data_IF_904195538837
#
_entry.id   IF_904195538837
#
_cell.length_a   1.000
_cell.length_b   1.000
_cell.length_c   1.000
_cell.angle_alpha   90.00
_cell.angle_beta   90.00
_cell.angle_gamma   90.00
#
_symmetry.space_group_name_H-M   'P 1'
#
loop_
_entity.id
_entity.type
_entity.pdbx_description
1 polymer ?
#
# COMPACT_ATOMS: atom_id res chain seq x y z
N UNK A 1 -8.34 -28.23 -18.89
CA UNK A 1 -7.07 -28.52 -18.25
C UNK A 1 -7.59 -28.59 -16.91
N UNK A 2 -7.77 -29.39 -15.92
CA UNK A 2 -8.05 -28.99 -14.76
C UNK A 2 -6.47 -29.38 -13.77
N UNK A 3 -6.71 -28.59 -12.86
CA UNK A 3 -5.17 -28.14 -11.60
C UNK A 3 -5.84 -28.94 -10.64
N UNK A 4 -4.06 -29.31 -10.04
CA UNK A 4 -4.85 -29.69 -8.46
C UNK A 4 -3.41 -30.30 -8.39
N UNK A 5 -2.89 -29.05 -7.43
CA UNK A 5 -1.68 -28.71 -7.01
C UNK A 5 -1.49 -28.80 -5.56
N UNK A 6 -0.44 -29.39 -4.67
CA UNK A 6 -0.06 -29.77 -3.15
C UNK A 6 1.36 -29.28 -2.97
N UNK A 7 1.60 -27.91 -2.41
CA UNK A 7 3.03 -28.04 -2.22
C UNK A 7 3.07 -27.76 -0.32
N UNK A 8 4.05 -28.19 -0.20
CA UNK A 8 4.10 -28.73 1.61
C UNK A 8 5.11 -27.26 2.39
N UNK A 9 6.24 -27.20 1.19
CA UNK A 9 7.17 -26.09 1.58
C UNK A 9 7.48 -25.43 0.81
N UNK A 10 7.85 -23.83 0.16
CA UNK A 10 8.16 -23.69 -1.38
C UNK A 10 9.52 -22.95 -0.77
N UNK A 11 9.88 -22.57 0.72
CA UNK A 11 11.31 -21.96 1.21
C UNK A 11 12.43 -22.59 0.46
N UNK A 12 12.84 -23.56 -0.13
CA UNK A 12 13.70 -23.77 -0.53
C UNK A 12 13.81 -22.96 -2.35
N UNK A 13 12.78 -22.99 -2.83
CA UNK A 13 12.36 -22.11 -4.04
C UNK A 13 12.75 -20.50 -3.80
N UNK A 14 11.73 -20.34 -2.63
CA UNK A 14 12.49 -18.91 -2.60
C UNK A 14 13.61 -18.26 -2.36
N UNK A 15 14.72 -19.14 -1.17
CA UNK A 15 15.66 -18.64 -1.42
C UNK A 15 16.76 -18.64 -2.75
N UNK A 16 16.32 -19.92 -3.58
CA UNK A 16 17.19 -20.31 -4.63
C UNK A 16 16.97 -18.67 -5.62
N UNK A 17 15.61 -18.63 -5.50
CA UNK A 17 15.87 -17.66 -6.51
C UNK A 17 15.38 -16.25 -6.13
N UNK A 18 16.17 -15.72 -4.64
CA UNK A 18 16.01 -14.64 -4.05
C UNK A 18 14.19 -14.21 -3.88
N UNK A 19 13.36 -14.66 -3.86
CA UNK A 19 12.17 -14.07 -3.78
C UNK A 19 11.20 -13.42 -2.26
N UNK A 20 11.08 -12.27 -2.45
CA UNK A 20 10.68 -12.04 -1.15
C UNK A 20 9.59 -11.95 -0.72
N UNK A 21 9.07 -13.40 -0.41
CA UNK A 21 8.10 -14.13 -0.10
C UNK A 21 8.48 -15.46 0.75
N UNK A 22 7.69 -16.35 1.20
CA UNK A 22 7.91 -17.25 1.87
C UNK A 22 6.67 -18.00 1.86
N UNK A 23 6.39 -19.31 2.15
CA UNK A 23 4.85 -20.08 2.18
C UNK A 23 5.26 -21.21 2.92
N UNK A 24 4.59 -21.46 3.97
CA UNK A 24 4.50 -22.50 4.92
C UNK A 24 3.36 -23.10 5.34
N UNK A 25 3.43 -24.57 5.35
CA UNK A 25 2.46 -25.43 5.64
C UNK A 25 1.98 -26.05 4.27
N UNK A 26 1.10 -26.67 4.36
CA UNK A 26 0.65 -27.53 2.82
C UNK A 26 -0.31 -26.49 1.82
N UNK A 27 0.20 -25.93 1.20
CA UNK A 27 -0.88 -24.99 0.41
C UNK A 27 -1.39 -25.81 -0.66
N UNK A 28 -2.45 -25.54 -1.33
CA UNK A 28 -3.40 -26.49 -2.78
C UNK A 28 -3.36 -25.48 -3.25
N UNK A 29 -4.13 -25.65 -4.44
CA UNK A 29 -4.53 -24.97 -5.71
C UNK A 29 -5.19 -25.80 -6.46
N UNK A 30 -6.26 -25.43 -6.68
CA UNK A 30 -7.48 -26.93 -7.73
C UNK A 30 -8.04 -25.54 -8.62
N UNK A 31 -8.36 -26.30 -9.70
CA UNK A 31 -9.09 -25.18 -10.97
C UNK A 31 -9.13 -25.91 -12.17
N UNK A 32 -9.82 -25.36 -12.81
CA UNK A 32 -9.96 -25.24 -14.35
C UNK A 32 -10.25 -24.53 -15.64
N UNK A 33 -9.20 -24.75 -16.29
CA UNK A 33 -8.83 -23.70 -17.66
C UNK A 33 -9.30 -24.23 -18.59
N UNK A 34 -10.19 -23.57 -19.05
CA UNK A 34 -10.79 -23.93 -20.93
C UNK A 34 -10.64 -23.23 -21.81
N UNK A 35 -10.26 -23.61 -22.56
CA UNK A 35 -9.95 -22.77 -23.94
C UNK A 35 -10.71 -22.65 -24.73
N UNK A 36 -11.59 -23.68 -25.10
CA UNK A 36 -13.62 -23.81 -25.49
C UNK A 36 -14.30 -22.68 -25.24
N UNK A 37 -14.51 -22.72 -23.82
CA UNK A 37 -15.57 -22.18 -23.08
C UNK A 37 -14.54 -20.73 -22.76
N UNK A 38 -13.45 -20.72 -22.92
CA UNK A 38 -12.45 -19.65 -22.60
C UNK A 38 -13.10 -19.35 -21.05
N UNK A 39 -12.93 -20.21 -20.15
CA UNK A 39 -12.88 -20.12 -18.52
C UNK A 39 -12.12 -20.72 -17.90
N UNK A 40 -11.65 -19.57 -16.54
CA UNK A 40 -10.94 -19.77 -15.70
C UNK A 40 -11.63 -19.76 -14.41
N UNK A 41 -11.56 -21.04 -13.60
CA UNK A 41 -12.31 -20.91 -12.06
C UNK A 41 -10.73 -21.58 -11.31
N UNK A 42 -10.06 -20.79 -10.55
CA UNK A 42 -8.72 -21.35 -10.15
C UNK A 42 -9.53 -20.98 -8.14
N UNK A 43 -9.03 -21.94 -7.36
CA UNK A 43 -9.30 -22.13 -5.58
C UNK A 43 -7.69 -22.21 -5.16
N UNK A 44 -7.43 -21.28 -4.25
CA UNK A 44 -5.99 -21.68 -3.71
C UNK A 44 -6.20 -21.59 -2.26
N UNK A 45 -5.54 -21.98 -1.60
CA UNK A 45 -5.72 -22.28 0.22
C UNK A 45 -4.12 -22.23 0.49
N UNK A 46 -4.09 -20.96 1.33
CA UNK A 46 -2.04 -21.36 1.86
C UNK A 46 -2.44 -20.90 3.40
N UNK A 47 -2.08 -21.97 4.25
CA UNK A 47 -1.90 -21.82 5.60
C UNK A 47 -1.40 -20.53 5.87
N UNK A 48 0.22 -20.27 5.69
CA UNK A 48 1.07 -19.28 5.81
C UNK A 48 1.88 -18.56 5.12
N UNK A 49 1.63 -17.38 4.86
CA UNK A 49 2.38 -16.49 4.47
C UNK A 49 3.02 -15.30 4.56
N UNK A 50 4.22 -15.40 4.18
CA UNK A 50 5.18 -14.37 4.53
C UNK A 50 5.65 -13.67 3.59
N UNK A 51 5.61 -11.49 4.07
CA UNK A 51 6.31 -11.46 3.00
C UNK A 51 6.98 -9.97 3.54
N UNK A 52 7.91 -10.35 3.26
CA UNK A 52 8.85 -9.23 4.30
C UNK A 52 8.51 -9.46 5.78
N UNK A 53 8.08 -8.24 6.37
CA UNK A 53 7.80 -8.27 7.76
C UNK A 53 6.55 -8.53 7.96
N UNK A 54 5.61 -8.47 7.06
CA UNK A 54 4.32 -9.10 7.16
C UNK A 54 4.39 -10.44 7.23
N UNK A 55 3.07 -10.81 8.21
CA UNK A 55 2.94 -12.23 8.51
C UNK A 55 1.21 -13.00 8.07
N UNK A 56 0.87 -13.61 7.06
CA UNK A 56 -0.87 -13.71 6.63
C UNK A 56 -0.62 -15.21 7.51
N UNK A 57 -1.73 -15.57 7.67
CA UNK A 57 -2.23 -16.73 7.63
C UNK A 57 -4.29 -16.83 7.21
N UNK A 58 -3.72 -18.45 6.76
CA UNK A 58 -5.41 -19.25 6.58
C UNK A 58 -6.06 -17.86 5.60
N UNK A 59 -5.14 -18.04 4.08
CA UNK A 59 -5.01 -16.96 2.70
C UNK A 59 -5.83 -18.01 2.19
N UNK A 60 -7.05 -17.14 1.72
CA UNK A 60 -8.15 -18.51 0.71
C UNK A 60 -7.75 -16.93 -0.64
N UNK A 61 -7.62 -17.86 -1.83
CA UNK A 61 -7.70 -17.07 -3.17
C UNK A 61 -8.73 -18.05 -4.17
N UNK A 62 -9.21 -16.77 -4.43
CA UNK A 62 -10.13 -17.31 -5.81
C UNK A 62 -10.04 -16.52 -6.95
N UNK A 63 -9.94 -17.21 -8.09
CA UNK A 63 -10.02 -16.43 -9.51
C UNK A 63 -10.92 -16.87 -10.25
N UNK A 64 -11.65 -16.14 -11.07
CA UNK A 64 -12.81 -17.05 -12.16
C UNK A 64 -12.48 -15.52 -13.25
N UNK A 65 -13.15 -16.01 -14.65
CA UNK A 65 -14.01 -14.91 -15.39
C UNK A 65 -15.25 -14.88 -15.35
N UNK A 66 -16.50 -15.27 -14.15
CA UNK A 66 -17.38 -15.01 -14.65
C UNK A 66 -18.06 -13.96 -14.93
N UNK A 67 -19.20 -13.72 -16.10
CA UNK A 67 -19.82 -12.51 -16.23
C UNK A 67 -19.05 -11.15 -17.02
N UNK A 68 -17.84 -11.99 -18.37
CA UNK A 68 -16.85 -11.69 -19.10
C UNK A 68 -16.25 -10.75 -18.10
N UNK A 69 -15.78 -10.62 -16.84
CA UNK A 69 -14.75 -10.24 -15.87
C UNK A 69 -14.09 -11.08 -15.54
N UNK A 70 -12.59 -10.67 -15.71
CA UNK A 70 -11.73 -11.56 -14.38
C UNK A 70 -12.13 -10.88 -13.22
N UNK A 71 -12.17 -12.05 -11.89
CA UNK A 71 -12.84 -11.98 -10.65
C UNK A 71 -11.36 -12.29 -9.76
N UNK A 72 -11.20 -12.09 -8.45
CA UNK A 72 -10.04 -12.27 -8.00
C UNK A 72 -10.70 -11.96 -6.66
N UNK A 73 -11.15 -13.08 -5.33
CA UNK A 73 -11.26 -12.74 -3.89
C UNK A 73 -9.93 -12.80 -3.69
N UNK A 74 -9.94 -12.88 -2.48
CA UNK A 74 -8.64 -13.09 -1.10
C UNK A 74 -8.96 -12.43 0.31
N UNK A 75 -9.09 -14.04 0.83
CA UNK A 75 -9.09 -13.44 2.15
C UNK A 75 -7.90 -14.03 3.11
N UNK A 76 -7.34 -13.07 4.27
CA UNK A 76 -6.26 -13.83 4.82
C UNK A 76 -6.44 -13.06 6.38
N UNK A 77 -5.75 -13.64 7.63
CA UNK A 77 -5.58 -13.06 8.73
C UNK A 77 -3.97 -12.46 8.85
N UNK A 78 -3.50 -11.56 8.48
CA UNK A 78 -2.66 -10.35 8.77
C UNK A 78 -2.16 -10.76 10.40
N UNK A 79 -0.98 -11.05 10.75
CA UNK A 79 -0.62 -11.46 12.41
C UNK A 79 -0.01 -9.63 12.65
N UNK A 80 -0.32 -9.07 13.89
CA UNK A 80 -0.38 -8.27 14.05
C UNK A 80 0.90 -8.38 15.56
N UNK A 81 1.28 -7.26 16.44
CA UNK A 81 2.14 -7.47 17.24
C UNK A 81 1.49 -8.31 18.37
N UNK A 82 1.44 -9.23 19.47
CA UNK A 82 1.31 -9.74 20.42
C UNK A 82 0.03 -10.68 19.99
N UNK A 83 0.29 -11.34 18.70
CA UNK A 83 -0.46 -12.16 18.37
C UNK A 83 -1.53 -12.00 17.99
N UNK A 84 -1.89 -10.36 18.08
CA UNK A 84 -3.54 -9.78 17.38
C UNK A 84 -3.59 -10.23 15.79
N UNK A 85 -4.71 -10.37 15.32
CA UNK A 85 -5.06 -10.77 13.97
C UNK A 85 -5.94 -9.98 13.27
N UNK A 86 -5.68 -9.17 12.56
CA UNK A 86 -6.53 -8.23 11.59
C UNK A 86 -7.24 -9.24 10.17
N UNK A 87 -8.28 -9.60 10.36
CA UNK A 87 -8.79 -9.99 9.31
C UNK A 87 -8.67 -9.17 7.88
N UNK A 88 -8.49 -9.55 6.91
CA UNK A 88 -8.32 -8.35 5.50
C UNK A 88 -8.82 -9.26 4.63
N UNK A 89 -9.72 -8.93 3.59
CA UNK A 89 -9.95 -8.59 2.13
C UNK A 89 -9.62 -7.87 1.27
N UNK A 90 -9.67 -8.49 0.21
CA UNK A 90 -8.93 -8.10 -1.36
C UNK A 90 -10.16 -8.20 -2.30
N UNK A 91 -11.09 -7.75 -2.85
CA UNK A 91 -11.99 -8.22 -4.35
C UNK A 91 -11.43 -7.79 -5.27
N UNK A 92 -11.25 -7.81 -6.42
CA UNK A 92 -10.73 -7.40 -7.94
C UNK A 92 -11.47 -7.70 -8.31
N UNK A 93 -12.41 -6.73 -9.96
CA UNK A 93 -12.87 -7.19 -10.95
C UNK A 93 -12.61 -6.37 -12.10
N UNK A 94 -12.00 -7.30 -12.92
CA UNK A 94 -11.51 -6.43 -14.51
C UNK A 94 -12.04 -7.04 -15.86
N UNK A 95 -12.43 -6.06 -16.47
CA UNK A 95 -12.69 -5.65 -17.88
C UNK A 95 -12.63 -4.61 -18.25
N UNK A 96 -12.53 -4.75 -20.09
CA UNK A 96 -11.72 -3.62 -20.43
C UNK A 96 -11.28 -2.42 -20.50
N UNK A 97 -10.15 -2.97 -20.01
CA UNK A 97 -9.07 -1.95 -19.50
C UNK A 97 -9.18 -1.32 -18.38
N UNK A 98 -10.15 -1.76 -17.52
CA UNK A 98 -10.17 -1.61 -16.55
C UNK A 98 -10.35 -2.22 -15.05
N UNK A 99 -10.05 -2.15 -14.13
CA UNK A 99 -9.72 -2.60 -13.44
C UNK A 99 -10.75 -2.13 -11.17
N UNK A 100 -11.66 -2.94 -11.18
CA UNK A 100 -12.15 -1.95 -9.58
C UNK A 100 -11.41 -2.85 -8.31
N UNK A 101 -11.23 -2.24 -7.51
CA UNK A 101 -10.57 -2.99 -6.64
C UNK A 101 -11.29 -2.32 -5.11
N UNK A 102 -11.49 -3.25 -4.32
CA UNK A 102 -11.80 -2.84 -2.63
C UNK A 102 -10.65 -3.81 -1.87
N UNK A 103 -10.14 -2.99 -0.89
CA UNK A 103 -9.66 -3.62 -0.09
C UNK A 103 -10.19 -3.38 1.54
N UNK A 104 -10.21 -4.59 2.11
CA UNK A 104 -10.92 -4.07 3.57
C UNK A 104 -10.13 -4.88 4.58
N UNK A 105 -10.49 -4.27 5.82
CA UNK A 105 -9.38 -5.00 6.83
C UNK A 105 -10.44 -4.17 8.28
N UNK A 106 -10.55 -5.56 8.96
CA UNK A 106 -11.33 -5.27 10.42
C UNK A 106 -10.26 -5.29 11.51
N UNK A 107 -10.01 -3.97 12.43
CA UNK A 107 -8.82 -4.17 13.51
C UNK A 107 -9.03 -5.44 14.45
N UNK A 108 -8.03 -5.88 15.18
CA UNK A 108 -8.07 -6.92 16.12
C UNK A 108 -9.07 -6.60 17.20
N UNK A 109 -9.19 -5.43 17.62
CA UNK A 109 -10.15 -5.45 18.85
C UNK A 109 -11.75 -4.72 18.43
N UNK A 110 -12.47 -5.48 17.52
CA UNK A 110 -13.48 -5.44 16.52
C UNK A 110 -14.36 -4.02 16.99
N UNK A 111 -13.93 -3.19 17.15
CA UNK A 111 -14.70 -2.02 18.16
C UNK A 111 -14.74 -1.30 17.22
N UNK A 112 -15.11 -1.25 16.01
CA UNK A 112 -15.14 -0.27 14.34
C UNK A 112 -15.18 -0.83 13.30
N UNK A 113 -16.19 -0.34 13.33
CA UNK A 113 -16.38 -0.78 11.53
C UNK A 113 -15.30 -1.50 10.60
N UNK A 114 -15.27 -2.15 9.47
CA UNK A 114 -14.57 -2.06 8.71
C UNK A 114 -13.79 -1.54 8.01
N UNK A 115 -12.32 -1.06 7.54
CA UNK A 115 -11.63 -0.08 6.98
C UNK A 115 -12.31 -0.95 5.87
N UNK A 116 -12.52 0.23 4.99
CA UNK A 116 -12.69 -0.08 3.21
C UNK A 116 -11.61 0.91 2.51
N UNK A 117 -10.62 0.88 1.48
CA UNK A 117 -10.24 1.06 0.22
C UNK A 117 -11.08 1.11 -0.95
N UNK A 118 -11.71 1.88 -1.93
CA UNK A 118 -11.90 1.67 -3.28
C UNK A 118 -11.26 2.31 -4.32
N UNK A 119 -10.95 1.49 -4.99
CA UNK A 119 -9.81 2.22 -6.25
C UNK A 119 -10.82 1.80 -7.61
N UNK A 120 -10.37 2.62 -8.71
CA UNK A 120 -10.62 2.09 -10.16
C UNK A 120 -9.39 2.76 -10.76
N UNK A 121 -8.98 1.54 -11.72
CA UNK A 121 -7.62 1.62 -12.28
C UNK A 121 -7.88 1.30 -13.69
N UNK A 122 -7.79 2.28 -14.49
CA UNK A 122 -8.09 2.54 -16.06
C UNK A 122 -6.45 1.77 -16.66
N UNK A 123 -6.40 0.99 -17.36
CA UNK A 123 -5.24 1.15 -18.15
C UNK A 123 -4.95 1.12 -19.60
N UNK A 124 -3.90 1.84 -20.20
CA UNK A 124 -3.72 2.50 -21.54
C UNK A 124 -2.29 1.91 -21.86
N UNK A 125 -2.12 1.84 -23.24
CA UNK A 125 -1.17 1.54 -24.20
C UNK A 125 -0.81 3.03 -24.78
N UNK A 126 0.33 3.28 -25.06
CA UNK A 126 1.16 4.69 -25.34
C UNK A 126 2.44 4.19 -25.96
N UNK A 127 2.07 3.86 -27.44
CA UNK A 127 3.29 3.97 -28.21
C UNK A 127 4.50 2.16 -27.79
N UNK A 128 3.73 1.63 -27.06
CA UNK A 128 3.87 0.31 -26.63
C UNK A 128 3.79 0.10 -24.92
N UNK A 129 3.99 1.17 -24.29
CA UNK A 129 4.26 1.13 -23.12
C UNK A 129 3.38 1.25 -22.03
N UNK A 130 2.77 0.95 -20.76
CA UNK A 130 1.81 0.70 -20.59
C UNK A 130 1.82 1.73 -19.71
N UNK A 131 0.15 2.68 -19.37
CA UNK A 131 -0.04 3.42 -18.64
C UNK A 131 -1.19 2.67 -17.33
N UNK A 132 -1.05 3.56 -16.87
CA UNK A 132 -2.68 3.54 -15.75
C UNK A 132 -2.88 4.51 -14.74
N UNK A 133 -4.13 4.80 -14.68
CA UNK A 133 -4.64 5.86 -13.77
C UNK A 133 -5.40 5.69 -13.16
N UNK A 134 -5.12 5.44 -11.77
CA UNK A 134 -5.28 4.98 -10.85
C UNK A 134 -6.36 5.88 -9.95
N UNK A 135 -7.69 5.65 -9.63
CA UNK A 135 -8.64 6.98 -8.71
C UNK A 135 -9.19 6.07 -7.63
N UNK A 136 -8.90 7.07 -6.62
CA UNK A 136 -9.17 7.00 -5.14
C UNK A 136 -10.42 7.38 -4.89
N UNK A 137 -11.77 6.22 -4.96
CA UNK A 137 -12.92 6.95 -4.10
C UNK A 137 -13.28 7.25 -3.05
N UNK A 138 -13.96 8.45 -2.52
CA UNK A 138 -13.80 8.90 -1.22
C UNK A 138 -14.19 7.10 -0.18
N UNK A 139 -13.20 7.43 0.97
CA UNK A 139 -13.33 5.97 1.82
C UNK A 139 -13.09 6.17 3.40
N UNK A 140 -13.32 5.49 4.10
CA UNK A 140 -13.07 5.55 5.31
C UNK A 140 -11.96 4.44 5.90
N UNK A 141 -10.93 4.79 6.68
CA UNK A 141 -10.48 3.43 7.46
C UNK A 141 -9.36 4.16 8.60
N UNK A 142 -9.56 3.25 9.25
CA UNK A 142 -9.03 2.76 11.17
C UNK A 142 -7.63 3.10 10.86
N UNK A 143 -7.06 4.21 11.42
CA UNK A 143 -5.07 4.30 11.68
C UNK A 143 -4.89 4.38 13.35
N UNK A 144 -4.96 3.40 14.00
CA UNK A 144 -4.76 3.49 14.94
C UNK A 144 -5.64 3.71 16.11
N UNK A 145 -6.49 3.21 15.89
CA UNK A 145 -8.36 3.11 16.38
C UNK A 145 -9.03 4.46 15.88
N UNK A 146 -8.34 5.29 14.75
CA UNK A 146 -8.81 6.04 14.79
C UNK A 146 -9.44 6.55 13.52
N UNK A 147 -10.91 6.89 13.11
CA UNK A 147 -11.33 7.10 12.01
C UNK A 147 -10.91 8.18 11.25
N UNK A 148 -10.39 7.69 9.68
CA UNK A 148 -9.56 8.23 8.70
C UNK A 148 -10.29 8.55 7.53
N UNK A 149 -10.31 9.80 6.73
CA UNK A 149 -11.28 9.87 5.54
C UNK A 149 -10.41 10.27 4.46
N UNK A 150 -10.25 9.06 3.36
CA UNK A 150 -9.36 9.79 2.35
C UNK A 150 -10.58 9.80 1.19
N UNK A 151 -10.21 10.71 0.77
CA UNK A 151 -10.57 11.87 -0.35
C UNK A 151 -10.49 11.36 -1.64
N UNK A 152 -11.42 12.03 -2.76
CA UNK A 152 -10.92 11.49 -3.69
C UNK A 152 -9.89 11.87 -4.37
N UNK A 153 -8.97 10.83 -5.04
CA UNK A 153 -7.43 11.07 -5.60
C UNK A 153 -7.52 10.85 -6.67
N UNK A 154 -6.73 11.13 -7.11
CA UNK A 154 -5.94 10.23 -9.03
C UNK A 154 -4.31 10.27 -8.79
N UNK A 155 -3.73 8.92 -9.09
CA UNK A 155 -2.73 8.41 -9.28
C UNK A 155 -2.33 8.14 -10.81
N UNK A 156 -1.65 9.09 -11.36
CA UNK A 156 -1.57 8.79 -12.88
C UNK A 156 0.30 8.27 -13.11
N UNK A 157 0.24 6.82 -13.55
CA UNK A 157 1.00 6.10 -14.05
C UNK A 157 1.69 6.26 -15.25
N UNK A 158 2.21 7.25 -16.13
CA UNK A 158 2.70 7.78 -17.07
C UNK A 158 3.03 6.99 -18.33
N UNK A 159 3.18 6.21 -19.56
CA UNK A 159 4.05 5.31 -20.32
C UNK A 159 5.21 6.12 -20.22
N UNK A 160 5.87 7.68 -19.95
CA UNK A 160 7.55 7.74 -20.23
C UNK A 160 7.72 7.55 -18.86
N UNK A 161 7.05 6.90 -17.87
CA UNK A 161 7.68 6.46 -16.37
C UNK A 161 7.44 7.75 -15.09
N UNK A 162 6.43 9.34 -15.92
CA UNK A 162 5.98 9.98 -14.89
C UNK A 162 5.19 9.65 -13.72
N UNK A 163 5.10 9.65 -12.72
CA UNK A 163 4.15 9.73 -11.69
C UNK A 163 3.50 10.64 -11.40
N UNK A 164 2.39 10.87 -11.54
CA UNK A 164 1.69 12.41 -11.32
C UNK A 164 0.82 11.96 -10.41
N UNK A 165 0.95 12.65 -9.01
CA UNK A 165 -0.38 12.41 -8.05
C UNK A 165 -1.31 13.78 -7.70
N UNK A 166 -2.60 13.59 -8.03
CA UNK A 166 -3.55 14.67 -7.78
C UNK A 166 -4.69 14.75 -6.89
N UNK A 167 -3.97 15.44 -5.74
CA UNK A 167 -4.98 15.70 -4.80
C UNK A 167 -5.19 14.21 -3.51
N UNK A 168 -4.00 13.68 -3.31
CA UNK A 168 -4.13 12.85 -2.43
C UNK A 168 -4.11 13.12 -1.16
N UNK A 169 -4.95 13.19 -0.70
CA UNK A 169 -6.01 14.30 0.49
C UNK A 169 -6.43 13.16 1.60
N UNK A 170 -5.49 12.77 3.02
CA UNK A 170 -6.58 11.86 3.77
C UNK A 170 -6.34 12.48 4.88
N UNK A 171 -7.56 12.31 5.56
CA UNK A 171 -7.48 13.95 6.80
C UNK A 171 -8.37 13.08 7.66
N UNK A 172 -8.16 13.59 9.12
CA UNK A 172 -9.36 13.36 10.27
C UNK A 172 -9.08 14.79 11.49
N UNK A 173 -10.67 15.04 11.57
CA UNK A 173 -10.31 16.75 12.39
C UNK A 173 -9.58 17.89 11.67
N UNK A 174 -8.30 17.87 12.34
CA UNK A 174 -7.43 19.07 12.26
C UNK A 174 -6.26 18.40 11.62
N UNK A 175 -6.15 17.36 11.46
CA UNK A 175 -5.14 16.06 11.19
C UNK A 175 -5.07 15.77 9.77
N UNK A 176 -3.96 16.44 8.78
CA UNK A 176 -4.20 15.68 7.24
C UNK A 176 -2.51 15.67 6.76
N UNK A 177 -2.85 14.56 5.57
CA UNK A 177 -1.67 14.67 4.82
C UNK A 177 -2.33 14.98 3.64
N UNK A 178 -1.84 15.64 2.62
CA UNK A 178 -2.17 15.67 1.19
C UNK A 178 -0.71 16.03 0.66
N UNK A 179 -0.88 15.47 -0.61
CA UNK A 179 0.05 15.04 -1.42
C UNK A 179 -0.35 15.04 -2.87
N UNK A 180 0.20 15.93 -3.42
CA UNK A 180 0.06 16.91 -5.08
C UNK A 180 1.53 16.85 -5.78
N UNK A 181 1.22 16.74 -7.30
CA UNK A 181 2.43 17.31 -7.78
C UNK A 181 3.14 15.85 -8.56
N UNK A 182 4.32 16.21 -9.75
CA UNK A 182 4.72 14.50 -10.35
C UNK A 182 6.13 14.33 -9.76
N UNK A 183 6.45 13.24 -10.33
CA UNK A 183 8.38 12.83 -10.38
C UNK A 183 8.37 12.05 -11.74
N UNK A 184 9.28 12.16 -12.06
CA UNK A 184 9.69 11.24 -13.60
C UNK A 184 11.32 11.34 -13.34
N UNK A 185 11.90 10.56 -14.53
CA UNK A 185 13.25 10.04 -14.13
C UNK A 185 13.88 11.59 -15.01
N UNK A 186 13.65 12.82 -14.96
CA UNK A 186 13.99 13.93 -15.83
C UNK A 186 13.94 15.16 -14.34
N UNK A 187 15.01 16.17 -14.98
CA UNK A 187 14.88 17.10 -14.06
C UNK A 187 13.23 18.04 -13.97
N UNK A 188 13.88 18.68 -12.89
CA UNK A 188 12.34 19.91 -13.09
C UNK A 188 11.08 18.65 -12.28
N UNK A 189 11.05 17.32 -11.42
CA UNK A 189 10.12 17.01 -10.82
C UNK A 189 9.43 18.08 -9.63
N UNK A 190 8.36 17.79 -9.01
CA UNK A 190 7.84 18.57 -7.93
C UNK A 190 6.79 17.91 -7.12
N UNK A 191 6.84 16.89 -6.69
CA UNK A 191 5.97 16.88 -5.41
C UNK A 191 6.51 17.17 -3.96
N UNK A 192 4.93 17.94 -3.78
CA UNK A 192 4.52 18.55 -2.35
C UNK A 192 3.77 17.54 -1.50
N UNK A 193 4.80 17.77 -0.48
CA UNK A 193 3.49 17.14 0.87
C UNK A 193 3.51 18.12 1.78
N UNK A 194 2.25 18.39 2.04
CA UNK A 194 1.89 19.04 3.37
C UNK A 194 1.37 18.12 4.10
N UNK A 195 1.40 18.39 5.77
CA UNK A 195 0.95 17.78 6.34
C UNK A 195 0.51 18.56 8.08
N UNK A 196 0.01 17.61 8.70
CA UNK A 196 -0.73 18.90 10.12
C UNK A 196 -0.93 17.91 10.83
N UNK A 197 -0.66 18.01 12.00
CA UNK A 197 -0.73 16.85 13.41
C UNK A 197 -0.49 15.88 13.60
N UNK A 198 0.42 15.29 12.48
CA UNK A 198 0.24 13.94 12.02
C UNK A 198 1.26 13.37 13.59
N UNK A 199 1.21 11.75 13.13
CA UNK A 199 1.35 11.24 14.86
C UNK A 199 3.06 11.00 14.17
N UNK A 200 4.65 11.49 14.95
CA UNK A 200 5.84 11.18 14.09
C UNK A 200 6.41 10.00 14.54
N UNK A 201 5.57 8.98 15.65
CA UNK A 201 6.35 7.95 15.54
C UNK A 201 4.72 6.79 14.71
N UNK A 202 4.37 7.04 14.60
CA UNK A 202 3.43 6.27 13.86
C UNK A 202 4.38 6.03 12.26
N UNK A 203 4.92 7.49 11.76
CA UNK A 203 5.48 7.68 10.34
C UNK A 203 6.40 7.50 10.57
N UNK A 204 7.07 7.20 11.63
CA UNK A 204 8.67 6.45 11.68
C UNK A 204 9.00 4.88 11.34
N UNK A 205 7.95 4.71 12.62
CA UNK A 205 7.87 3.18 13.30
C UNK A 205 7.02 1.99 11.98
N UNK A 206 6.03 2.21 11.27
CA UNK A 206 4.87 1.70 11.08
C UNK A 206 5.08 2.08 9.41
N UNK A 207 5.31 3.55 9.17
CA UNK A 207 5.61 3.81 7.62
C UNK A 207 6.55 3.76 7.00
N UNK A 208 7.91 4.21 7.57
CA UNK A 208 9.44 4.03 7.38
C UNK A 208 9.58 2.75 7.93
N UNK A 209 9.58 2.18 8.59
CA UNK A 209 10.05 1.00 9.19
C UNK A 209 11.40 1.41 10.27
N UNK A 210 11.73 2.67 10.11
CA UNK A 210 12.88 3.16 10.84
C UNK A 210 13.19 2.70 12.51
N UNK A 211 13.54 2.06 13.13
CA UNK A 211 13.56 1.62 14.51
C UNK A 211 14.23 1.88 14.99
N UNK A 212 15.80 2.63 14.64
CA UNK A 212 16.91 2.75 15.50
C UNK A 212 16.93 4.36 16.39
N UNK A 213 15.88 4.98 16.14
CA UNK A 213 15.53 5.74 17.01
C UNK A 213 14.23 6.23 17.55
N UNK A 214 13.51 6.08 18.63
CA UNK A 214 12.34 6.58 18.85
C UNK A 214 11.90 7.90 19.23
N UNK A 215 11.44 8.30 18.15
CA UNK A 215 10.80 9.85 17.87
C UNK A 215 9.38 10.00 18.27
N UNK A 216 9.35 10.78 18.88
CA UNK A 216 7.35 10.78 18.81
C UNK A 216 7.10 12.55 19.13
N UNK A 217 5.83 12.52 18.72
CA UNK A 217 5.50 13.81 18.54
C UNK A 217 4.26 14.28 17.50
N UNK A 218 4.15 15.43 17.16
CA UNK A 218 3.03 16.03 16.35
C UNK A 218 3.82 16.57 15.02
N UNK A 219 3.36 15.92 14.32
CA UNK A 219 4.47 16.69 12.81
C UNK A 219 3.41 17.95 12.21
N UNK A 220 4.11 19.00 11.93
CA UNK A 220 3.56 19.67 10.90
C UNK A 220 4.35 20.40 9.92
N UNK A 221 3.91 20.75 8.69
CA UNK A 221 4.73 21.83 7.57
C UNK A 221 5.02 20.96 6.32
N UNK A 222 5.73 21.65 5.13
CA UNK A 222 6.14 21.06 4.09
C UNK A 222 7.26 20.60 3.89
N UNK A 223 6.98 19.35 2.80
CA UNK A 223 8.27 18.47 2.53
C UNK A 223 7.75 18.49 0.93
N UNK A 224 8.78 18.94 -0.30
CA UNK A 224 8.76 19.12 -1.61
C UNK A 224 10.12 17.47 -1.84
N UNK A 225 9.61 17.18 -2.65
CA UNK A 225 10.43 16.12 -3.27
C UNK A 225 11.03 16.68 -4.94
N UNK A 226 12.24 17.31 -5.57
CA UNK A 226 12.57 17.77 -6.57
C UNK A 226 13.20 16.74 -7.12
N UNK A 227 13.79 17.27 -8.76
CA UNK A 227 14.42 16.63 -9.17
C UNK A 227 15.53 17.14 -10.04
N UNK A 228 17.13 17.63 -9.48
CA UNK A 228 17.70 18.25 -10.10
C UNK A 228 18.94 17.19 -10.74
N UNK A 229 18.79 17.42 -12.24
CA UNK A 229 19.94 16.70 -12.85
C UNK A 229 19.91 14.52 -13.11
N UNK A 230 18.51 14.50 -13.10
CA UNK A 230 17.96 13.56 -12.63
C UNK A 230 18.10 12.41 -11.16
N UNK A 231 18.32 13.51 -10.38
CA UNK A 231 18.64 13.77 -8.70
C UNK A 231 17.64 13.70 -7.85
N UNK A 232 16.87 12.83 -7.04
CA UNK A 232 16.30 13.43 -6.24
C UNK A 232 16.72 14.22 -4.99
N UNK A 233 16.24 15.62 -4.64
CA UNK A 233 16.58 16.27 -3.71
C UNK A 233 15.15 16.71 -3.26
N UNK A 234 14.96 16.13 -1.20
CA UNK A 234 14.16 16.19 -0.44
C UNK A 234 14.26 17.60 0.03
N UNK A 235 13.80 18.80 0.00
CA UNK A 235 13.49 19.59 0.99
C UNK A 235 12.34 19.71 2.20
N UNK A 236 12.90 20.37 3.38
CA UNK A 236 11.63 20.10 4.80
C UNK A 236 11.78 20.81 5.13
N UNK A 237 10.63 21.17 5.54
CA UNK A 237 10.47 22.73 6.67
C UNK A 237 9.02 22.10 7.79
N UNK A 238 9.62 21.99 8.65
CA UNK A 238 8.42 20.64 9.67
C UNK A 238 8.71 21.19 11.15
N UNK A 239 7.66 21.33 11.41
CA UNK A 239 7.36 21.88 12.74
C UNK A 239 7.39 20.65 13.65
N UNK A 240 7.78 19.74 14.79
CA UNK A 240 7.53 18.53 15.76
C UNK A 240 6.96 19.08 16.87
N UNK A 241 6.01 19.50 17.57
CA UNK A 241 5.34 19.13 18.81
C UNK A 241 5.25 18.48 19.56
N UNK A 242 5.47 18.84 20.64
CA UNK A 242 5.66 17.97 21.82
C UNK A 242 6.50 16.42 21.75
N UNK A 243 7.85 17.14 20.54
CA UNK A 243 8.59 16.24 20.74
C UNK A 243 9.09 15.03 21.53
N UNK A 244 9.47 13.77 21.68
CA UNK A 244 9.99 13.01 22.36
C UNK A 244 11.12 12.22 21.63
N UNK A 245 12.44 11.96 22.39
CA UNK A 245 13.58 11.66 22.64
C UNK A 245 13.29 10.06 23.11
N UNK A 246 13.49 8.90 22.89
CA UNK A 246 13.37 7.72 23.62
C UNK A 246 12.54 8.18 24.53
N UNK A 247 11.09 8.28 24.49
CA UNK A 247 10.18 8.71 25.72
C UNK A 247 10.70 9.91 26.31
N UNK A 248 11.60 10.45 26.14
CA UNK A 248 12.20 11.82 27.20
C UNK A 248 11.67 12.82 26.17
N UNK A 249 10.78 14.22 26.67
CA UNK A 249 10.36 15.55 26.23
C UNK A 249 11.48 15.53 25.98
N UNK A 250 11.89 16.35 24.59
CA UNK A 250 12.44 17.43 24.64
C UNK A 250 11.95 18.95 24.27
N UNK A 251 10.71 18.77 23.79
CA UNK A 251 10.06 20.32 23.68
C UNK A 251 9.92 20.31 22.44
N UNK A 252 9.55 21.56 21.60
CA UNK A 252 9.05 21.59 19.86
C UNK A 252 10.80 21.99 19.47
N UNK A 253 10.68 21.08 18.26
CA UNK A 253 11.47 20.73 17.12
C UNK A 253 11.14 21.64 15.98
N UNK A 254 12.15 22.18 15.47
CA UNK A 254 12.45 22.94 14.15
C UNK A 254 13.22 21.97 13.32
N UNK A 255 12.34 21.69 12.06
CA UNK A 255 13.22 20.69 11.20
C UNK A 255 13.58 21.65 9.38
N UNK A 256 14.17 22.30 9.49
CA UNK A 256 14.79 22.57 8.11
C UNK A 256 16.18 21.43 7.44
N UNK A 257 15.70 20.50 6.18
CA UNK A 257 16.67 20.21 5.62
C UNK A 257 15.95 19.80 4.28
N UNK A 258 17.42 20.15 4.09
CA UNK A 258 17.52 19.52 2.25
C UNK A 258 18.52 18.45 2.56
N UNK A 259 18.12 17.40 1.63
CA UNK A 259 18.94 16.16 1.36
C UNK A 259 19.30 16.21 -0.05
N UNK A 260 20.15 15.68 -0.57
CA UNK A 260 20.58 14.93 -1.64
C UNK A 260 21.13 14.08 -1.88
N UNK A 261 21.26 12.92 -3.11
CA UNK A 261 22.10 11.64 -2.44
C UNK A 261 23.47 12.26 -3.15
N UNK A 262 23.98 13.03 -2.56
CA UNK A 262 25.40 13.50 -3.29
C UNK A 262 26.00 13.61 -1.92
N UNK A 263 25.69 13.20 -0.94
CA UNK A 263 26.35 13.34 0.66
C UNK A 263 25.84 12.05 1.62
#
# INVERSE_FOLDING_TARGET
IYIDLSFVNISILTYLFVLPFDMQGTSTMKGNLSSVDKSIDIKANVPAFRYSTMNFENIELGLNNKNKRLNLFTTANMLQKKNAKTAVNLTASAANDTMFTKLGWLGATAKHDASVISTATYFSKHKGNLAAKLIFHPSQIYISDSLWNVNNSVIDFNADSTLTIKDFHIERNNQYLHINGFLSKKSGDDLHVDMKELDLGFIMSDILKLKAIAIDGKVSGLANVTSKSARPVLEADLVVNDAKLNNKGIGDAYIKSTWDKTN
#
